data_IF_636891173372
#
_entry.id   IF_636891173372
#
_cell.length_a   1.000
_cell.length_b   1.000
_cell.length_c   1.000
_cell.angle_alpha   90.00
_cell.angle_beta   90.00
_cell.angle_gamma   90.00
#
_symmetry.space_group_name_H-M   'P 1'
#
loop_
_entity.id
_entity.type
_entity.pdbx_description
1 polymer ?
#
# COMPACT_ATOMS: atom_id res chain seq x y z
N UNK A 1 -4.31 8.31 27.31
CA UNK A 1 -5.11 7.48 26.18
C UNK A 1 -4.00 6.85 25.37
N UNK A 2 -2.72 7.50 25.25
CA UNK A 2 -1.78 7.58 23.52
C UNK A 2 -1.10 6.02 24.35
N UNK A 3 -0.72 6.30 25.58
CA UNK A 3 0.03 4.90 26.45
C UNK A 3 -1.06 3.89 26.53
N UNK A 4 -2.10 3.74 26.81
CA UNK A 4 -3.44 2.65 26.91
C UNK A 4 -3.64 2.01 25.91
N UNK A 5 -2.90 3.24 24.49
CA UNK A 5 -3.61 2.72 23.00
C UNK A 5 -2.29 1.50 22.74
N UNK A 6 -0.89 2.15 23.07
CA UNK A 6 0.44 1.70 22.83
C UNK A 6 0.50 0.40 23.59
N UNK A 7 -0.17 -0.11 24.86
CA UNK A 7 0.13 -1.37 26.23
C UNK A 7 -0.98 -2.16 25.60
N UNK A 8 -2.15 -1.90 24.37
CA UNK A 8 -3.13 -3.11 23.60
C UNK A 8 -2.41 -3.28 22.54
N UNK A 9 -1.25 -2.61 21.69
CA UNK A 9 -1.22 -2.90 20.63
C UNK A 9 0.20 -3.82 21.07
N UNK A 10 0.64 -4.09 22.24
CA UNK A 10 2.17 -4.74 23.03
C UNK A 10 1.30 -5.74 23.33
N UNK A 11 -0.04 -5.64 23.85
CA UNK A 11 -1.03 -6.80 24.05
C UNK A 11 -1.28 -7.89 22.65
N UNK A 12 -1.42 -7.03 21.29
CA UNK A 12 -1.88 -7.92 20.61
C UNK A 12 -0.36 -8.45 19.76
N UNK A 13 0.94 -7.82 20.05
CA UNK A 13 2.22 -7.97 19.10
C UNK A 13 2.43 -8.94 20.11
N UNK A 14 2.08 -9.25 21.37
CA UNK A 14 2.67 -10.12 22.37
C UNK A 14 1.29 -11.74 22.29
N UNK A 15 0.11 -11.39 21.67
CA UNK A 15 -0.43 -12.54 21.66
C UNK A 15 -0.33 -12.96 20.28
N UNK A 16 0.25 -12.55 19.26
CA UNK A 16 0.26 -13.04 18.15
C UNK A 16 1.73 -13.25 18.23
N UNK A 17 3.20 -13.35 18.88
CA UNK A 17 4.00 -13.49 18.81
C UNK A 17 3.87 -15.27 19.98
N UNK A 18 2.31 -15.36 20.90
CA UNK A 18 2.48 -16.56 21.53
C UNK A 18 1.89 -17.78 20.71
N UNK A 19 1.79 -17.49 19.50
CA UNK A 19 1.12 -19.00 18.45
C UNK A 19 2.28 -19.81 18.21
N UNK A 20 1.91 -20.89 19.41
CA UNK A 20 2.59 -21.92 18.61
C UNK A 20 2.59 -22.49 17.25
N UNK A 21 3.16 -22.81 16.60
CA UNK A 21 3.15 -23.79 15.08
C UNK A 21 1.99 -23.32 14.08
N UNK A 22 1.73 -22.76 13.50
CA UNK A 22 0.05 -22.13 12.58
C UNK A 22 0.12 -23.56 11.88
N UNK A 23 -0.99 -24.12 12.28
CA UNK A 23 -1.06 -25.56 11.52
C UNK A 23 -2.15 -25.12 10.45
N UNK A 24 -2.67 -25.51 9.27
CA UNK A 24 -3.43 -25.21 8.53
C UNK A 24 -5.09 -25.41 8.48
N UNK A 25 -5.06 -24.26 8.82
CA UNK A 25 -6.79 -23.61 9.25
C UNK A 25 -7.75 -23.44 7.88
N UNK A 26 -7.70 -24.41 7.54
CA UNK A 26 -8.53 -24.26 5.65
C UNK A 26 -9.92 -24.57 6.19
N UNK A 27 -10.52 -24.50 7.86
CA UNK A 27 -11.62 -24.56 8.29
C UNK A 27 -12.06 -23.53 9.07
N UNK A 28 -11.27 -22.62 9.21
CA UNK A 28 -11.94 -21.31 9.90
C UNK A 28 -13.46 -20.79 9.61
N UNK A 29 -14.51 -21.06 10.30
CA UNK A 29 -15.72 -20.57 10.01
C UNK A 29 -15.47 -18.99 9.48
N UNK A 30 -16.00 -18.04 8.62
CA UNK A 30 -15.97 -16.42 8.28
C UNK A 30 -16.34 -16.13 10.04
N UNK A 31 -15.88 -15.19 10.41
CA UNK A 31 -16.17 -14.37 11.59
C UNK A 31 -17.33 -12.87 11.51
N UNK A 32 -17.37 -12.72 10.48
CA UNK A 32 -18.24 -12.24 9.41
C UNK A 32 -18.95 -11.76 8.20
N UNK A 33 -19.54 -11.46 7.88
CA UNK A 33 -19.74 -11.43 6.22
C UNK A 33 -19.97 -9.99 5.27
N UNK A 34 -19.71 -9.67 4.27
CA UNK A 34 -19.81 -8.83 3.98
C UNK A 34 -20.99 -8.62 2.72
N UNK A 35 -21.74 -7.39 3.08
CA UNK A 35 -23.12 -7.51 2.18
C UNK A 35 -23.46 -5.95 1.67
N UNK A 36 -23.02 -5.24 0.62
CA UNK A 36 -23.86 -4.01 0.12
C UNK A 36 -23.16 -2.73 0.61
N UNK A 37 -21.91 -3.17 0.63
CA UNK A 37 -20.65 -2.42 0.88
C UNK A 37 -20.67 -2.32 2.77
N UNK A 38 -21.18 -3.33 3.30
CA UNK A 38 -21.11 -3.36 4.74
C UNK A 38 -20.84 -4.21 5.34
N UNK A 39 -19.44 -3.76 6.17
CA UNK A 39 -19.18 -5.25 6.98
C UNK A 39 -20.29 -5.66 8.22
N UNK A 40 -20.52 -7.19 8.45
CA UNK A 40 -21.70 -7.30 9.39
C UNK A 40 -20.57 -8.06 9.92
N UNK A 41 -20.98 -8.56 12.02
CA UNK A 41 -20.29 -9.36 12.31
C UNK A 41 -21.17 -10.78 12.47
N UNK A 42 -20.89 -11.40 12.56
CA UNK A 42 -21.46 -12.69 13.33
C UNK A 42 -23.26 -12.86 13.30
N UNK A 43 -23.63 -11.54 14.19
CA UNK A 43 -25.01 -11.12 14.56
C UNK A 43 -25.95 -10.49 13.71
N UNK A 44 -24.73 -10.28 12.63
CA UNK A 44 -25.68 -9.41 11.15
C UNK A 44 -25.58 -8.25 11.41
N UNK A 45 -24.93 -7.29 12.46
CA UNK A 45 -24.85 -6.14 12.69
C UNK A 45 -23.80 -5.14 12.19
N UNK A 46 -24.49 -4.33 11.16
CA UNK A 46 -23.11 -3.32 10.38
C UNK A 46 -22.23 -2.98 11.11
N UNK A 47 -20.79 -2.93 10.83
CA UNK A 47 -20.14 -2.71 12.17
C UNK A 47 -18.83 -1.91 10.94
N UNK A 48 -19.16 -1.61 9.73
CA UNK A 48 -17.85 -0.65 9.23
C UNK A 48 -18.43 -1.26 7.66
N UNK A 49 -18.45 -0.21 7.01
CA UNK A 49 -18.28 0.10 5.59
C UNK A 49 -17.10 0.09 4.76
N UNK A 50 -17.26 -0.69 3.69
CA UNK A 50 -16.31 -0.57 2.51
C UNK A 50 -16.65 0.21 1.57
N UNK A 51 -15.15 0.61 1.39
CA UNK A 51 -15.47 1.75 -0.19
C UNK A 51 -14.17 1.88 -0.81
N UNK A 52 -13.99 1.68 -1.88
CA UNK A 52 -12.30 2.31 -2.31
C UNK A 52 -11.18 2.15 -1.95
N UNK A 53 -11.58 0.90 -1.71
CA UNK A 53 -10.23 -0.11 -0.92
C UNK A 53 -9.75 0.51 0.64
N UNK A 54 -10.90 1.48 1.36
CA UNK A 54 -11.05 1.74 2.45
C UNK A 54 -12.22 0.83 3.27
N UNK A 55 -11.71 1.08 4.52
CA UNK A 55 -12.90 0.81 5.70
C UNK A 55 -13.28 1.82 6.27
N UNK A 56 -14.60 2.24 6.68
CA UNK A 56 -15.22 3.47 7.65
C UNK A 56 -16.08 2.19 8.36
N UNK A 57 -15.52 2.66 10.20
CA UNK A 57 -16.12 1.93 10.89
C UNK A 57 -17.29 3.16 11.18
N UNK A 58 -18.59 2.61 11.28
CA UNK A 58 -19.87 2.91 11.53
C UNK A 58 -20.17 4.23 12.72
N UNK A 59 -19.55 3.73 13.67
CA UNK A 59 -19.86 3.95 14.91
C UNK A 59 -18.40 5.16 15.26
N UNK A 60 -17.94 5.57 14.24
CA UNK A 60 -16.76 6.70 14.42
C UNK A 60 -15.16 6.06 15.12
N UNK A 61 -14.40 7.35 15.13
CA UNK A 61 -13.64 6.54 16.18
C UNK A 61 -13.45 6.87 17.54
N UNK A 62 -14.48 5.46 17.58
CA UNK A 62 -14.70 5.27 19.22
C UNK A 62 -13.28 4.72 19.66
N UNK A 63 -12.75 4.30 21.08
CA UNK A 63 -11.76 4.13 21.50
C UNK A 63 -12.46 2.32 20.99
N UNK A 64 -11.14 1.54 20.87
CA UNK A 64 -11.22 0.26 20.54
C UNK A 64 -12.59 -0.05 22.18
N UNK A 65 -12.58 0.05 23.04
CA UNK A 65 -13.23 0.01 24.15
C UNK A 65 -14.53 0.46 23.76
N UNK A 66 -15.25 0.74 22.69
CA UNK A 66 -16.39 1.36 22.81
C UNK A 66 -17.13 0.40 21.69
N UNK A 67 -16.78 -0.44 21.88
CA UNK A 67 -17.51 -1.41 20.12
C UNK A 67 -17.45 -2.73 20.79
N UNK A 68 -17.03 -3.30 22.00
CA UNK A 68 -17.16 -4.73 22.16
C UNK A 68 -15.82 -5.09 21.44
N UNK A 69 -15.06 -5.71 22.17
CA UNK A 69 -13.69 -5.95 21.77
C UNK A 69 -13.97 -7.15 21.19
N UNK A 70 -14.92 -8.26 20.69
CA UNK A 70 -15.08 -8.98 19.83
C UNK A 70 -14.71 -8.93 18.37
N UNK A 71 -15.21 -7.57 18.14
CA UNK A 71 -15.68 -7.60 16.21
C UNK A 71 -14.09 -6.70 16.41
N UNK A 72 -13.46 -5.83 16.64
CA UNK A 72 -12.09 -5.52 16.30
C UNK A 72 -10.82 -6.59 16.87
N UNK A 73 -11.02 -7.42 17.37
CA UNK A 73 -10.00 -8.56 17.30
C UNK A 73 -10.83 -9.57 16.22
N UNK A 74 -11.71 -9.46 15.68
CA UNK A 74 -11.94 -10.14 14.34
C UNK A 74 -11.43 -9.85 13.40
N UNK A 75 -11.73 -8.43 12.65
CA UNK A 75 -11.40 -7.66 11.85
C UNK A 75 -9.61 -7.95 11.87
N UNK A 76 -8.92 -7.66 13.06
CA UNK A 76 -7.65 -7.45 12.67
C UNK A 76 -6.72 -9.07 12.70
N UNK A 77 -7.77 -9.82 13.60
CA UNK A 77 -7.28 -10.86 13.82
C UNK A 77 -7.24 -12.24 12.46
N UNK A 78 -7.84 -12.45 11.56
CA UNK A 78 -8.47 -12.94 10.42
C UNK A 78 -7.62 -12.66 9.16
N UNK A 79 -6.56 -11.68 9.54
CA UNK A 79 -5.60 -11.97 8.11
C UNK A 79 -4.70 -12.75 7.93
N UNK A 80 -4.06 -13.36 7.48
CA UNK A 80 -3.34 -14.92 6.44
C UNK A 80 -1.94 -14.30 6.53
N UNK A 81 -0.88 -14.57 7.55
CA UNK A 81 0.55 -14.48 6.68
C UNK A 81 1.20 -15.52 6.08
N UNK A 82 1.37 -15.49 4.84
CA UNK A 82 2.22 -16.36 4.12
C UNK A 82 3.41 -16.14 4.50
N UNK A 83 4.56 -17.22 4.58
CA UNK A 83 5.95 -17.47 4.71
C UNK A 83 6.71 -17.85 3.28
N UNK A 84 7.18 -17.18 3.03
CA UNK A 84 8.07 -17.90 2.07
C UNK A 84 9.48 -17.57 1.77
N UNK A 85 10.48 -18.70 1.07
CA UNK A 85 10.86 -18.88 1.43
C UNK A 85 11.92 -18.92 -0.62
N UNK A 86 12.02 -18.04 -1.04
CA UNK A 86 11.81 -17.27 -2.57
C UNK A 86 13.96 -17.73 -2.60
N UNK A 87 13.97 -18.31 -3.63
CA UNK A 87 15.81 -18.77 -4.37
C UNK A 87 15.73 -17.60 -5.30
N UNK A 88 16.58 -16.94 -5.08
CA UNK A 88 17.40 -15.58 -5.81
C UNK A 88 18.64 -16.10 -6.39
N UNK A 89 18.61 -15.61 -7.75
CA UNK A 89 20.10 -15.44 -8.70
C UNK A 89 21.00 -14.56 -8.37
N UNK A 90 20.47 -13.37 -7.42
CA UNK A 90 21.32 -12.74 -6.58
C UNK A 90 22.20 -12.87 -5.14
N UNK A 91 21.64 -13.54 -4.52
CA UNK A 91 22.04 -14.54 -3.37
C UNK A 91 22.00 -16.04 -3.56
N UNK A 92 23.16 -16.98 -3.14
CA UNK A 92 23.54 -17.98 -2.68
C UNK A 92 22.59 -18.89 -1.86
N UNK A 93 21.71 -17.48 -0.88
CA UNK A 93 20.87 -18.33 -0.03
C UNK A 93 19.33 -18.18 -0.47
N UNK A 94 18.41 -18.66 0.14
CA UNK A 94 16.87 -18.30 -0.14
C UNK A 94 16.68 -17.15 0.56
N UNK A 95 15.76 -16.24 0.20
CA UNK A 95 15.26 -15.05 0.37
C UNK A 95 13.93 -15.34 1.58
N UNK A 96 14.26 -14.99 2.96
CA UNK A 96 12.90 -14.77 3.95
C UNK A 96 11.98 -13.71 3.26
N UNK A 97 10.61 -14.20 2.92
CA UNK A 97 9.59 -12.62 3.00
C UNK A 97 8.67 -13.27 3.54
N UNK A 98 7.78 -12.64 4.60
CA UNK A 98 6.32 -12.31 4.90
C UNK A 98 5.60 -11.83 3.96
N UNK A 99 4.36 -12.20 3.95
CA UNK A 99 3.30 -11.81 3.08
C UNK A 99 2.32 -11.60 3.93
N UNK A 100 1.62 -10.57 4.65
CA UNK A 100 0.49 -10.69 4.80
C UNK A 100 -1.24 -9.95 4.14
N UNK A 101 -1.87 -11.11 4.06
CA UNK A 101 -3.11 -10.23 3.19
C UNK A 101 -4.27 -9.35 4.59
N UNK A 102 -5.18 -9.00 4.11
CA UNK A 102 -6.21 -8.47 4.91
C UNK A 102 -7.00 -9.81 4.75
N UNK A 103 -7.76 -9.53 6.47
CA UNK A 103 -8.91 -9.95 6.51
C UNK A 103 -10.01 -10.50 5.39
N UNK A 104 -10.25 -9.46 4.59
CA UNK A 104 -11.31 -9.66 3.42
C UNK A 104 -10.60 -9.88 1.95
N UNK A 105 -9.29 -10.30 2.30
CA UNK A 105 -8.77 -10.17 0.66
C UNK A 105 -9.40 -12.22 0.21
N UNK A 106 -9.98 -12.89 0.91
CA UNK A 106 -10.68 -14.11 0.27
C UNK A 106 -12.11 -14.10 -0.25
N UNK A 107 -12.88 -12.85 0.39
CA UNK A 107 -14.22 -12.63 0.24
C UNK A 107 -14.17 -11.31 -0.86
N UNK A 108 -13.57 -10.83 -1.77
CA UNK A 108 -13.13 -9.60 -2.37
C UNK A 108 -12.85 -9.72 -3.89
N UNK A 109 -13.13 -11.38 -4.85
CA UNK A 109 -12.39 -11.26 -5.83
C UNK A 109 -12.58 -10.73 -7.23
N UNK A 110 -13.08 -9.51 -6.96
CA UNK A 110 -13.17 -8.51 -7.91
C UNK A 110 -12.02 -7.60 -7.61
N UNK A 111 -11.55 -7.18 -6.02
CA UNK A 111 -10.53 -6.27 -5.69
C UNK A 111 -9.32 -6.82 -6.14
N UNK A 112 -8.40 -5.75 -6.55
CA UNK A 112 -6.90 -5.83 -6.54
C UNK A 112 -6.47 -4.77 -5.72
N UNK A 113 -5.65 -5.24 -4.53
CA UNK A 113 -4.86 -4.30 -3.31
C UNK A 113 -3.68 -3.59 -3.43
N UNK A 114 -3.54 -2.60 -2.99
CA UNK A 114 -1.99 -1.87 -3.13
C UNK A 114 -1.16 -2.64 -2.09
N UNK A 115 0.28 -2.60 -2.58
CA UNK A 115 0.76 -3.28 -2.04
C UNK A 115 2.47 -2.54 -1.60
N UNK A 116 2.22 -2.85 0.02
CA UNK A 116 3.46 -2.40 0.87
C UNK A 116 4.63 -3.39 1.20
N UNK A 117 6.02 -2.53 0.88
CA UNK A 117 6.55 -3.56 1.32
C UNK A 117 7.81 -2.91 2.11
N UNK A 118 7.85 -3.37 3.31
CA UNK A 118 8.39 -3.09 4.32
C UNK A 118 9.90 -3.90 4.41
N UNK A 119 10.83 -3.16 5.14
CA UNK A 119 12.33 -3.94 5.33
C UNK A 119 12.20 -4.06 7.06
N UNK A 120 12.75 -4.82 7.24
CA UNK A 120 13.38 -5.57 8.77
C UNK A 120 12.05 -6.24 9.32
N UNK A 121 11.50 -6.63 8.51
CA UNK A 121 10.15 -8.04 8.94
C UNK A 121 10.82 -9.22 9.93
N UNK A 122 11.84 -9.43 9.78
CA UNK A 122 12.85 -10.15 10.85
C UNK A 122 12.49 -9.97 12.29
N UNK A 123 12.03 -8.89 12.99
CA UNK A 123 11.95 -8.59 13.99
C UNK A 123 10.52 -8.54 14.57
N UNK A 124 9.82 -8.57 13.56
CA UNK A 124 8.33 -9.12 13.55
C UNK A 124 7.99 -7.47 13.68
N UNK A 125 8.25 -6.89 14.78
CA UNK A 125 7.64 -5.01 15.59
C UNK A 125 7.06 -4.34 14.35
N UNK A 126 8.12 -4.35 13.54
CA UNK A 126 7.80 -3.23 12.39
C UNK A 126 6.86 -3.91 11.10
N UNK A 127 7.17 -4.85 10.86
CA UNK A 127 6.55 -5.74 9.92
C UNK A 127 4.82 -5.75 10.90
N UNK A 128 4.57 -5.92 12.07
CA UNK A 128 2.97 -5.98 12.50
C UNK A 128 2.31 -4.33 12.28
N UNK A 129 3.41 -3.48 12.74
CA UNK A 129 3.39 -2.10 13.13
C UNK A 129 2.68 -1.91 11.49
N UNK A 130 3.46 -1.76 10.69
CA UNK A 130 2.90 -1.89 9.10
C UNK A 130 1.26 -2.17 8.66
N UNK A 131 1.74 -3.38 9.50
CA UNK A 131 0.16 -4.07 8.58
C UNK A 131 -0.91 -3.41 9.41
N UNK A 132 -0.85 -2.86 10.56
CA UNK A 132 -1.96 -2.14 11.67
C UNK A 132 -2.12 -1.10 11.44
N UNK A 133 -1.53 -0.25 11.89
CA UNK A 133 -1.23 1.44 11.52
C UNK A 133 -2.23 2.03 10.24
N UNK A 134 -2.50 1.22 9.14
CA UNK A 134 -3.20 1.42 8.37
C UNK A 134 -4.58 1.38 8.78
N UNK A 135 -4.66 0.46 9.86
CA UNK A 135 -6.34 0.81 10.14
C UNK A 135 -6.82 1.43 11.31
N UNK A 136 -5.53 1.80 11.91
CA UNK A 136 -6.19 3.24 13.16
C UNK A 136 -6.14 4.18 12.76
N UNK A 137 -6.38 4.62 11.31
CA UNK A 137 -6.75 6.24 10.88
C UNK A 137 -7.77 6.62 10.75
N UNK A 138 -9.09 7.27 10.85
CA UNK A 138 -9.96 7.82 10.55
C UNK A 138 -10.52 7.05 9.31
N UNK A 139 -10.03 7.35 8.43
CA UNK A 139 -10.18 6.28 7.10
C UNK A 139 -8.86 5.43 6.58
N UNK A 140 -9.19 4.08 6.80
CA UNK A 140 -8.10 2.89 6.72
C UNK A 140 -8.69 2.24 5.38
N UNK A 141 -7.26 2.31 4.60
CA UNK A 141 -7.40 0.83 3.38
C UNK A 141 -6.94 -0.11 3.75
N UNK A 142 -7.43 -1.52 3.16
CA UNK A 142 -6.55 -2.91 3.39
C UNK A 142 -5.11 -2.36 2.34
N UNK A 143 -4.44 -3.05 2.61
CA UNK A 143 -3.07 -3.46 1.97
C UNK A 143 -2.36 -5.11 2.27
N UNK A 144 -1.89 -5.40 1.26
CA UNK A 144 -1.22 -6.56 1.08
C UNK A 144 0.37 -6.03 1.83
N UNK A 145 0.47 -6.46 2.71
CA UNK A 145 2.01 -5.99 3.39
C UNK A 145 3.13 -7.12 3.36
N UNK A 146 4.35 -6.70 2.85
CA UNK A 146 5.51 -7.70 1.96
C UNK A 146 6.50 -6.94 2.94
N UNK A 147 6.86 -8.35 3.64
CA UNK A 147 7.58 -7.95 4.96
C UNK A 147 9.50 -8.89 4.07
N UNK A 148 10.15 -7.82 3.33
CA UNK A 148 11.25 -8.49 3.43
C UNK A 148 12.73 -8.60 4.70
N UNK A 149 12.90 -9.65 4.88
CA UNK A 149 13.52 -10.18 6.07
C UNK A 149 15.05 -10.09 5.82
N UNK A 150 15.38 -9.69 6.37
CA UNK A 150 17.11 -9.65 6.30
C UNK A 150 17.54 -11.27 7.25
N UNK A 151 18.93 -12.09 6.61
CA UNK A 151 19.17 -12.75 7.83
C UNK A 151 20.09 -12.35 8.55
N UNK A 152 20.18 -12.85 9.65
CA UNK A 152 20.58 -12.64 11.18
C UNK A 152 21.35 -13.88 11.50
N UNK A 153 22.77 -14.47 10.86
CA UNK A 153 23.81 -15.02 11.29
C UNK A 153 24.71 -14.71 11.63
N UNK A 154 25.92 -15.06 11.83
CA UNK A 154 27.36 -14.68 12.51
C UNK A 154 28.26 -13.73 11.43
N UNK A 155 27.66 -14.27 10.02
CA UNK A 155 28.44 -13.67 8.80
C UNK A 155 27.60 -12.56 7.82
N UNK A 156 26.45 -12.93 8.02
CA UNK A 156 25.64 -12.08 7.56
C UNK A 156 24.01 -11.46 8.31
N UNK A 157 24.20 -9.91 8.02
CA UNK A 157 23.45 -9.19 8.66
C UNK A 157 22.41 -8.27 8.10
N UNK A 158 21.58 -7.53 8.73
CA UNK A 158 20.78 -6.43 8.06
C UNK A 158 22.01 -5.13 7.43
N UNK A 159 22.79 -4.84 7.36
CA UNK A 159 23.77 -4.29 7.57
C UNK A 159 24.29 -4.35 5.96
N UNK A 160 24.59 -6.06 6.14
CA UNK A 160 25.17 -6.59 4.73
C UNK A 160 24.12 -6.02 3.45
N UNK A 161 23.07 -5.98 3.99
CA UNK A 161 21.90 -6.01 2.81
C UNK A 161 21.35 -4.67 2.45
N UNK A 162 21.76 -4.01 3.65
CA UNK A 162 21.24 -2.28 3.01
C UNK A 162 22.18 -1.20 2.98
N UNK A 163 23.54 -1.55 3.58
CA UNK A 163 24.75 -0.72 2.82
C UNK A 163 25.28 -0.54 1.46
N UNK A 164 25.09 0.28 1.26
CA UNK A 164 25.79 0.05 -0.34
C UNK A 164 27.34 -0.72 -0.41
N UNK A 165 27.53 -0.75 -1.86
CA UNK A 165 29.20 -0.92 -2.03
C UNK A 165 30.08 0.11 -2.23
N UNK A 166 30.64 0.46 -0.65
CA UNK A 166 31.07 1.89 -0.67
C UNK A 166 32.18 1.39 0.78
N UNK A 167 33.65 1.41 0.18
CA UNK A 167 34.58 1.28 1.17
C UNK A 167 34.70 1.57 2.58
N UNK A 168 34.36 3.09 2.70
CA UNK A 168 34.28 4.11 3.88
C UNK A 168 33.34 3.50 4.53
N UNK A 169 31.86 3.71 4.18
CA UNK A 169 31.01 2.92 4.52
C UNK A 169 30.87 1.54 4.70
N UNK A 170 30.90 0.53 4.47
CA UNK A 170 31.98 -0.62 4.63
C UNK A 170 32.60 -0.77 5.82
N UNK A 171 33.56 -0.07 6.21
CA UNK A 171 34.50 0.06 7.33
C UNK A 171 34.14 1.02 8.54
N UNK A 172 33.11 1.59 8.27
CA UNK A 172 32.54 1.85 9.32
C UNK A 172 31.14 1.01 10.39
N UNK A 173 31.07 -0.06 9.58
CA UNK A 173 30.28 -0.98 9.97
C UNK A 173 30.89 -1.87 10.28
N UNK A 174 32.28 -2.16 10.47
CA UNK A 174 32.57 -3.35 10.75
C UNK A 174 33.20 -4.68 9.57
N UNK A 175 33.39 -3.73 8.69
CA UNK A 175 33.04 -4.76 7.77
C UNK A 175 31.77 -5.54 6.78
N UNK A 176 31.09 -5.01 7.39
CA UNK A 176 29.60 -4.81 7.16
C UNK A 176 29.24 -4.33 6.09
N UNK A 177 28.06 -4.85 4.87
CA UNK A 177 27.95 -3.87 3.83
C UNK A 177 28.02 -4.72 2.35
N UNK A 178 27.51 -3.88 1.42
CA UNK A 178 27.96 -3.88 -0.12
C UNK A 178 26.89 -4.63 -0.91
N UNK A 179 25.76 -5.10 -0.26
CA UNK A 179 24.56 -5.79 -1.26
C UNK A 179 23.36 -5.13 -1.33
N UNK A 180 23.71 -3.92 -0.91
CA UNK A 180 22.05 -3.37 -0.99
C UNK A 180 21.63 -3.23 -2.69
N UNK A 181 22.81 -2.89 -3.54
CA UNK A 181 21.90 -3.28 -5.05
C UNK A 181 21.54 -4.49 -5.60
N UNK A 182 22.11 -5.83 -4.65
CA UNK A 182 21.90 -6.92 -4.92
C UNK A 182 20.90 -6.83 -4.55
N UNK A 183 20.18 -6.42 -3.23
CA UNK A 183 18.83 -6.27 -2.53
C UNK A 183 17.85 -6.01 -3.48
N UNK A 184 18.35 -4.91 -3.61
CA UNK A 184 17.03 -3.93 -4.95
C UNK A 184 17.16 -4.62 -5.64
N UNK A 185 17.80 -5.62 -6.50
CA UNK A 185 17.80 -6.32 -8.15
C UNK A 185 16.86 -7.48 -7.78
N UNK A 186 17.21 -8.02 -6.00
CA UNK A 186 15.98 -9.13 -5.86
C UNK A 186 14.60 -8.56 -5.94
N UNK A 187 14.32 -7.17 -5.19
CA UNK A 187 13.36 -6.63 -5.09
C UNK A 187 12.17 -6.23 -6.09
N UNK A 188 13.15 -5.57 -6.80
CA UNK A 188 13.49 -5.46 -8.05
C UNK A 188 12.30 -6.44 -9.46
N UNK A 189 13.30 -7.03 -9.59
CA UNK A 189 13.47 -8.30 -10.48
C UNK A 189 12.69 -9.75 -10.42
N UNK A 190 12.55 -10.14 -8.71
CA UNK A 190 12.32 -10.85 -8.46
C UNK A 190 11.55 -10.99 -7.38
N UNK A 191 11.40 -10.13 -6.61
CA UNK A 191 10.32 -10.51 -5.35
C UNK A 191 8.60 -9.30 -5.56
N UNK A 192 9.04 -8.24 -6.60
CA UNK A 192 7.80 -7.66 -7.00
C UNK A 192 7.32 -8.70 -8.10
N UNK A 193 7.56 -9.30 -9.12
CA UNK A 193 7.30 -10.19 -9.93
C UNK A 193 6.35 -11.06 -9.62
N UNK A 194 7.07 -11.75 -8.52
CA UNK A 194 6.34 -12.67 -7.86
C UNK A 194 5.25 -12.37 -7.26
N UNK A 195 5.43 -11.41 -6.09
CA UNK A 195 4.08 -10.92 -5.50
C UNK A 195 2.91 -10.57 -6.62
N UNK A 196 3.16 -9.61 -7.55
CA UNK A 196 1.96 -9.77 -9.09
C UNK A 196 1.73 -10.88 -9.28
N UNK A 197 2.42 -11.83 -9.74
CA UNK A 197 1.66 -12.77 -10.49
C UNK A 197 0.74 -14.05 -9.12
N UNK A 198 1.34 -13.82 -7.98
CA UNK A 198 0.36 -15.11 -7.38
C UNK A 198 -0.85 -14.29 -6.13
N UNK A 199 -0.61 -12.89 -6.21
CA UNK A 199 -1.59 -12.37 -5.41
C UNK A 199 -2.22 -10.99 -5.99
N UNK A 200 -3.20 -10.68 -5.90
CA UNK A 200 -4.67 -9.89 -6.47
C UNK A 200 -3.65 -8.24 -6.01
N UNK A 201 -3.02 -7.85 -7.15
CA UNK A 201 -2.37 -6.66 -6.60
C UNK A 201 -2.26 -5.43 -7.34
N UNK A 202 -2.93 -4.50 -7.13
CA UNK A 202 -2.66 -3.45 -8.36
C UNK A 202 -0.99 -3.10 -8.59
N UNK A 203 -1.01 -1.61 -9.53
CA UNK A 203 0.06 -1.62 -9.68
C UNK A 203 0.87 -0.54 -8.67
N UNK A 204 0.17 0.48 -7.87
CA UNK A 204 0.40 0.60 -7.21
C UNK A 204 1.74 0.42 -5.74
N UNK A 205 2.44 0.81 -5.45
CA UNK A 205 3.25 0.00 -4.51
C UNK A 205 4.18 1.33 -3.35
N UNK A 206 4.12 0.83 -2.03
CA UNK A 206 4.97 1.49 -1.25
C UNK A 206 6.06 1.31 -0.40
N UNK A 207 6.93 1.42 -0.39
CA UNK A 207 8.17 1.62 0.39
C UNK A 207 8.53 1.92 1.35
N UNK A 208 8.47 1.10 2.67
CA UNK A 208 8.26 1.85 3.75
C UNK A 208 9.62 0.98 4.31
N UNK A 209 10.76 1.75 5.28
CA UNK A 209 11.76 1.74 5.81
C UNK A 209 11.76 2.97 7.02
N UNK A 210 12.79 2.18 8.35
CA UNK A 210 13.08 2.43 9.61
C UNK A 210 14.66 2.80 9.43
N UNK A 211 15.60 3.55 10.02
CA UNK A 211 16.90 3.66 10.18
C UNK A 211 17.99 3.45 8.67
N UNK A 212 18.30 2.44 8.78
CA UNK A 212 19.41 1.32 7.47
C UNK A 212 18.26 1.07 6.33
N UNK A 213 17.00 0.61 6.93
CA UNK A 213 16.10 0.08 6.32
C UNK A 213 15.36 1.51 5.05
N UNK A 214 15.33 2.70 5.86
CA UNK A 214 15.08 3.91 5.37
C UNK A 214 15.89 4.55 4.20
N UNK A 215 17.17 4.03 4.52
CA UNK A 215 18.77 4.27 3.72
C UNK A 215 18.25 3.88 2.35
N UNK A 216 17.75 2.11 2.63
CA UNK A 216 18.00 1.33 1.61
C UNK A 216 16.96 1.72 0.71
N UNK A 217 15.50 2.36 1.18
CA UNK A 217 14.30 2.54 0.39
C UNK A 217 14.75 4.25 -0.27
N UNK A 218 15.69 4.65 0.59
CA UNK A 218 16.60 6.29 -0.29
C UNK A 218 17.47 6.07 -1.45
N UNK A 219 17.88 4.60 -1.01
CA UNK A 219 18.40 3.97 -2.71
C UNK A 219 18.12 3.81 -3.82
N UNK A 220 16.64 2.64 -2.99
CA UNK A 220 15.48 2.16 -4.24
C UNK A 220 15.33 3.06 -4.77
N UNK A 221 14.55 4.62 -4.39
CA UNK A 221 14.54 5.66 -5.05
C UNK A 221 15.21 6.07 -6.06
N UNK A 222 16.42 6.74 -5.86
CA UNK A 222 18.31 6.80 -6.70
C UNK A 222 17.71 6.12 -7.66
N UNK A 223 18.03 4.48 -7.46
CA UNK A 223 18.78 3.70 -8.29
C UNK A 223 17.69 2.72 -9.27
N UNK A 224 16.60 2.61 -9.39
CA UNK A 224 16.08 1.33 -9.71
C UNK A 224 14.09 2.13 -9.33
N UNK A 225 14.09 3.02 -8.48
CA UNK A 225 12.83 3.57 -8.44
C UNK A 225 11.75 2.07 -8.24
N UNK A 226 12.01 1.01 -7.76
CA UNK A 226 10.87 0.19 -7.72
C UNK A 226 9.14 0.23 -7.17
N UNK A 227 9.14 1.01 -6.50
CA UNK A 227 8.18 1.06 -5.70
C UNK A 227 7.44 2.92 -6.30
N UNK A 228 6.38 2.90 -6.03
CA UNK A 228 5.41 3.95 -6.61
C UNK A 228 5.90 5.20 -5.11
N UNK A 229 6.05 5.23 -4.10
CA UNK A 229 5.70 5.68 -2.87
C UNK A 229 6.88 5.45 -1.85
N UNK A 230 6.72 6.52 -0.93
CA UNK A 230 7.91 5.78 0.09
C UNK A 230 7.96 6.31 1.48
N UNK A 231 7.94 6.01 2.14
CA UNK A 231 8.27 6.56 3.60
C UNK A 231 9.54 6.16 4.38
N UNK A 232 10.40 7.14 4.56
CA UNK A 232 11.89 7.38 4.99
C UNK A 232 11.68 7.86 6.28
N UNK A 233 11.42 6.32 7.19
CA UNK A 233 11.81 7.19 9.12
C UNK A 233 13.06 6.55 9.65
N UNK A 234 13.27 8.02 9.93
CA UNK A 234 14.30 8.43 10.98
C UNK A 234 15.52 7.66 10.07
N UNK A 235 15.94 7.90 8.51
CA UNK A 235 16.78 7.76 7.89
C UNK A 235 18.29 7.86 8.59
N UNK A 236 18.58 6.77 8.18
CA UNK A 236 20.36 6.64 8.39
C UNK A 236 21.49 7.14 6.96
N UNK A 237 21.77 8.61 7.24
CA UNK A 237 22.25 9.36 6.06
C UNK A 237 23.54 9.35 5.85
N UNK A 238 24.20 8.79 7.45
CA UNK A 238 25.45 8.90 6.95
C UNK A 238 26.40 7.87 6.66
N UNK A 239 26.40 7.96 5.06
CA UNK A 239 27.58 7.18 4.24
C UNK A 239 28.47 7.92 3.54
N UNK A 240 29.67 6.72 3.17
CA UNK A 240 30.78 7.46 2.68
C UNK A 240 31.76 8.37 3.42
N UNK A 241 33.23 9.05 3.09
CA UNK A 241 34.29 9.36 4.03
C UNK A 241 33.31 10.58 4.21
N UNK A 242 33.00 11.17 3.96
CA UNK A 242 32.56 12.59 4.69
C UNK A 242 30.87 12.75 5.30
N UNK A 243 30.96 11.49 5.36
CA UNK A 243 29.33 10.99 5.94
C UNK A 243 28.19 11.65 5.30
N UNK A 244 28.12 12.24 3.73
CA UNK A 244 27.09 12.82 3.52
C UNK A 244 26.89 12.49 1.83
N UNK A 245 27.82 11.15 1.89
CA UNK A 245 27.18 10.62 0.39
C UNK A 245 25.90 10.47 -0.14
N UNK A 246 25.19 10.03 0.84
CA UNK A 246 23.83 9.74 0.35
C UNK A 246 22.75 10.58 0.36
N UNK A 247 22.82 11.65 1.33
CA UNK A 247 22.56 13.03 1.26
C UNK A 247 22.20 13.39 0.12
N UNK A 248 24.04 13.70 -0.36
CA UNK A 248 24.66 14.55 -1.62
C UNK A 248 23.83 13.53 -2.92
N UNK A 249 23.56 12.07 -2.99
CA UNK A 249 23.30 11.69 -4.15
C UNK A 249 21.48 11.94 -4.23
N UNK A 250 20.80 11.84 -3.02
CA UNK A 250 19.38 12.12 -2.80
C UNK A 250 19.48 14.04 -3.66
N UNK A 251 20.02 15.01 -3.20
CA UNK A 251 20.18 16.46 -3.52
C UNK A 251 20.48 16.60 -5.26
N UNK A 252 21.13 15.25 -5.35
CA UNK A 252 21.05 15.53 -6.67
C UNK A 252 20.16 14.37 -7.88
N UNK A 253 19.72 13.91 -7.23
CA UNK A 253 18.78 12.97 -8.13
C UNK A 253 17.64 13.89 -8.60
N UNK A 254 17.72 13.08 -9.90
CA UNK A 254 16.58 14.06 -11.13
C UNK A 254 14.64 13.10 -10.94
N UNK A 255 14.12 13.58 -10.35
CA UNK A 255 12.47 13.16 -9.87
C UNK A 255 12.24 13.08 -11.70
N UNK A 256 11.50 11.90 -12.25
CA UNK A 256 10.63 11.48 -13.45
C UNK A 256 9.60 12.64 -13.16
N UNK A 257 9.33 13.41 -14.37
CA UNK A 257 7.93 14.54 -13.89
C UNK A 257 7.20 13.98 -14.77
N UNK A 258 7.12 12.84 -15.25
CA UNK A 258 6.00 11.75 -15.75
C UNK A 258 5.58 10.62 -14.48
N UNK A 259 6.17 10.66 -13.27
CA UNK A 259 5.85 9.47 -12.23
C UNK A 259 5.31 10.35 -11.03
N UNK A 260 4.12 10.30 -10.95
CA UNK A 260 3.39 10.93 -9.39
C UNK A 260 4.42 9.76 -8.32
N UNK A 261 4.71 10.34 -7.08
CA UNK A 261 5.23 9.77 -6.06
C UNK A 261 4.99 10.71 -4.95
N UNK A 262 4.60 10.10 -3.36
CA UNK A 262 4.75 10.59 -2.38
C UNK A 262 5.99 10.08 -1.48
N UNK A 263 6.45 11.46 -1.00
CA UNK A 263 7.67 10.78 -0.05
C UNK A 263 7.72 11.19 1.24
N UNK A 264 7.94 10.78 2.81
CA UNK A 264 7.41 11.08 3.98
C UNK A 264 8.83 10.77 4.57
N UNK A 265 9.02 11.77 5.09
CA UNK A 265 10.28 11.98 6.00
C UNK A 265 10.36 12.03 7.44
N UNK A 266 10.94 11.12 8.68
CA UNK A 266 10.79 11.74 9.80
C UNK A 266 12.16 11.84 10.47
N UNK A 267 12.21 11.82 11.17
CA UNK A 267 13.65 12.21 12.62
C UNK A 267 13.16 12.32 13.99
N UNK A 268 13.63 11.81 14.77
CA UNK A 268 13.47 11.59 16.29
C UNK A 268 14.88 12.97 16.79
N UNK A 269 15.28 13.50 15.90
CA UNK A 269 16.45 14.84 16.40
C UNK A 269 17.62 13.23 17.23
N UNK A 270 17.76 12.82 16.23
CA UNK A 270 18.89 11.63 17.53
C UNK A 270 19.67 11.92 17.63
N UNK A 271 20.95 13.26 17.12
CA UNK A 271 22.22 13.97 17.44
C UNK A 271 21.82 14.35 18.77
N UNK A 272 20.43 14.64 19.48
CA UNK A 272 20.29 14.77 20.84
C UNK A 272 20.74 13.47 21.84
N UNK A 273 20.39 12.24 21.67
CA UNK A 273 19.91 11.07 22.02
C UNK A 273 21.18 10.50 22.21
N UNK A 274 22.41 10.46 21.84
CA UNK A 274 23.40 9.91 21.66
C UNK A 274 24.89 10.71 20.82
N UNK A 275 26.00 10.84 21.38
CA UNK A 275 27.30 10.96 20.76
C UNK A 275 27.97 10.61 19.63
N UNK A 276 27.34 9.01 19.40
CA UNK A 276 27.49 8.70 17.99
C UNK A 276 26.59 9.21 16.79
N UNK A 277 25.01 9.85 17.02
CA UNK A 277 24.37 10.07 16.44
C UNK A 277 24.41 11.19 15.76
N UNK A 278 25.49 12.19 16.24
CA UNK A 278 25.63 13.70 16.07
C UNK A 278 26.08 13.79 14.52
N UNK A 279 26.91 12.70 14.48
CA UNK A 279 26.61 13.25 12.76
C UNK A 279 25.78 12.77 11.76
N UNK A 280 24.61 12.34 12.23
CA UNK A 280 23.13 12.63 11.22
C UNK A 280 22.95 13.90 11.11
N UNK A 281 22.58 14.46 11.42
CA UNK A 281 22.51 16.24 11.91
C UNK A 281 22.93 16.57 10.53
N UNK A 282 24.20 16.88 10.38
CA UNK A 282 24.46 17.29 8.99
C UNK A 282 23.83 16.73 7.46
N UNK A 283 23.77 15.44 7.83
CA UNK A 283 23.29 15.00 6.37
C UNK A 283 22.09 14.98 6.42
N UNK A 284 21.09 14.98 7.48
CA UNK A 284 19.50 15.56 7.12
C UNK A 284 19.25 16.88 7.52
N UNK A 285 20.24 17.50 7.75
CA UNK A 285 19.71 19.37 7.61
C UNK A 285 20.30 19.50 6.05
N UNK A 286 21.18 18.71 5.39
CA UNK A 286 21.29 19.15 3.72
C UNK A 286 19.87 18.28 3.20
N UNK A 287 19.19 17.03 3.50
CA UNK A 287 18.14 16.99 2.77
C UNK A 287 16.89 17.59 3.32
N UNK A 288 17.07 17.86 4.16
CA UNK A 288 15.95 18.87 4.59
C UNK A 288 16.02 20.44 3.96
N UNK A 289 16.80 20.80 3.48
CA UNK A 289 17.31 22.28 3.05
C UNK A 289 16.97 22.19 1.90
N UNK A 290 17.24 21.18 1.27
CA UNK A 290 17.05 20.67 -0.29
C UNK A 290 15.65 20.79 -0.83
N UNK A 291 14.80 20.09 0.03
CA UNK A 291 13.40 20.30 0.05
C UNK A 291 12.78 20.94 0.51
N UNK A 292 13.16 22.20 1.24
CA UNK A 292 12.64 23.10 1.44
C UNK A 292 12.77 24.44 0.62
N UNK A 293 14.34 24.17 -0.19
CA UNK A 293 14.73 25.12 -1.53
C UNK A 293 14.22 24.78 -2.81
N UNK A 294 14.31 23.70 -3.15
CA UNK A 294 14.31 23.38 -4.50
C UNK A 294 12.87 23.26 -4.49
N UNK A 295 12.34 23.79 -5.64
CA UNK A 295 10.93 23.66 -6.61
C UNK A 295 10.84 21.99 -7.05
N UNK A 296 10.83 21.06 -6.23
CA UNK A 296 10.67 19.65 -6.87
C UNK A 296 9.23 19.48 -8.23
N UNK A 297 9.63 18.87 -8.94
CA UNK A 297 8.50 18.77 -9.72
C UNK A 297 6.85 18.35 -9.53
N UNK A 298 6.13 19.12 -9.50
CA UNK A 298 4.43 19.13 -8.82
C UNK A 298 3.88 17.84 -9.09
N UNK A 299 4.14 16.98 -9.63
CA UNK A 299 4.00 15.30 -9.24
C UNK A 299 4.61 14.78 -8.23
N UNK A 300 5.59 15.39 -7.05
CA UNK A 300 6.19 15.15 -6.55
C UNK A 300 5.34 15.95 -5.13
N UNK A 301 5.05 14.74 -4.07
CA UNK A 301 4.14 15.23 -2.67
C UNK A 301 5.22 14.51 -1.83
N UNK A 302 5.48 15.47 -1.08
CA UNK A 302 6.45 14.97 -0.05
C UNK A 302 5.79 15.71 1.62
N UNK A 303 6.01 14.80 2.68
CA UNK A 303 5.52 15.35 3.70
C UNK A 303 7.06 15.61 4.65
N UNK A 304 7.20 15.96 6.11
CA UNK A 304 8.13 15.49 7.06
C UNK A 304 7.69 16.44 8.30
N UNK A 305 8.37 15.19 9.44
CA UNK A 305 8.19 15.59 10.52
C UNK A 305 8.96 15.00 11.69
N UNK A 306 9.44 16.12 12.76
CA UNK A 306 10.54 15.67 13.68
C UNK A 306 9.87 15.32 14.84
N UNK A 307 9.76 14.18 15.64
CA UNK A 307 9.59 13.73 16.57
C UNK A 307 10.19 13.75 18.07
N UNK A 308 10.44 15.30 18.67
CA UNK A 308 11.44 15.76 19.56
C UNK A 308 11.10 15.40 21.03
N UNK A 309 10.20 14.28 20.83
CA UNK A 309 9.90 13.64 22.51
C UNK A 309 9.98 12.28 22.33
N UNK A 310 10.34 11.79 21.49
CA UNK A 310 10.63 10.45 21.35
C UNK A 310 12.27 10.59 20.87
N UNK A 311 12.41 8.63 20.99
CA UNK A 311 14.12 8.03 20.56
C UNK A 311 13.93 7.42 19.06
N UNK A 312 14.88 6.98 18.77
CA UNK A 312 14.93 6.89 17.45
C UNK A 312 14.09 5.46 17.45
N UNK A 313 13.88 4.77 18.48
CA UNK A 313 12.91 3.45 18.30
C UNK A 313 11.53 3.34 18.35
N UNK A 314 11.61 4.54 19.47
CA UNK A 314 9.93 5.30 19.96
C UNK A 314 9.36 5.87 18.63
N UNK A 315 10.09 6.91 17.61
CA UNK A 315 9.55 7.81 16.78
C UNK A 315 8.91 6.93 15.54
N UNK A 316 9.17 5.78 15.43
CA UNK A 316 8.68 4.89 14.13
C UNK A 316 7.62 4.41 14.23
N UNK A 317 6.54 4.15 15.03
CA UNK A 317 5.12 4.10 15.37
C UNK A 317 4.48 4.99 15.24
N UNK A 318 4.81 6.44 15.92
CA UNK A 318 4.43 7.72 15.71
C UNK A 318 4.37 8.03 14.22
N UNK A 319 5.85 8.26 13.45
CA UNK A 319 5.62 8.53 11.90
C UNK A 319 5.16 7.80 11.26
N UNK A 320 4.99 6.59 11.35
CA UNK A 320 4.34 5.59 10.87
C UNK A 320 3.20 5.66 10.19
N UNK A 321 2.14 6.38 11.69
CA UNK A 321 0.98 6.75 11.85
C UNK A 321 0.27 8.13 11.20
N UNK A 322 1.24 9.27 11.07
CA UNK A 322 1.36 10.37 10.66
C UNK A 322 1.76 10.37 8.96
N UNK A 323 2.55 9.10 8.85
CA UNK A 323 2.95 8.81 7.17
C UNK A 323 1.80 8.32 6.74
N UNK A 324 0.62 7.03 6.85
CA UNK A 324 -0.14 6.74 6.40
C UNK A 324 -1.75 8.11 6.29
N UNK A 325 -1.44 8.76 7.42
CA UNK A 325 -2.39 9.56 7.30
C UNK A 325 -2.28 10.89 6.04
N UNK A 326 -1.35 11.35 6.00
CA UNK A 326 -0.81 11.80 4.83
C UNK A 326 -0.95 11.21 3.52
N UNK A 327 -0.43 10.07 3.34
CA UNK A 327 -0.56 9.10 2.17
C UNK A 327 -2.19 8.98 1.84
N UNK A 328 -2.99 8.67 2.76
CA UNK A 328 -4.63 8.19 2.13
C UNK A 328 -5.03 9.94 1.69
N UNK A 329 -4.61 10.88 2.38
CA UNK A 329 -4.12 12.33 1.77
C UNK A 329 -4.40 12.39 0.40
N UNK A 330 -3.15 12.20 -0.02
CA UNK A 330 -2.39 12.27 -1.27
C UNK A 330 -3.18 10.77 -2.09
N UNK A 331 -3.40 9.62 -1.78
CA UNK A 331 -4.33 8.70 -2.63
C UNK A 331 -5.17 9.40 -2.91
N UNK A 332 -6.12 9.95 -2.31
CA UNK A 332 -7.73 10.67 -2.53
C UNK A 332 -7.56 11.76 -3.11
N UNK A 333 -6.77 12.97 -3.34
CA UNK A 333 -5.66 14.04 -3.91
C UNK A 333 -6.04 13.28 -5.61
N UNK A 334 -5.23 12.45 -5.72
CA UNK A 334 -4.97 11.49 -7.18
C UNK A 334 -6.63 11.22 -7.67
N UNK A 335 -6.96 10.44 -6.74
CA UNK A 335 -8.65 9.74 -7.61
C UNK A 335 -9.84 10.80 -7.69
N UNK A 336 -9.56 12.03 -7.25
CA UNK A 336 -10.22 13.19 -7.14
C UNK A 336 -9.71 14.24 -8.32
N UNK A 337 -8.33 14.05 -8.90
CA UNK A 337 -8.01 14.56 -9.95
C UNK A 337 -8.86 14.16 -11.57
N UNK A 338 -9.55 15.63 -12.03
CA UNK A 338 -10.49 15.04 -12.76
C UNK A 338 -10.59 13.57 -13.61
N UNK A 339 -11.65 12.96 -13.74
CA UNK A 339 -11.62 11.76 -14.53
C UNK A 339 -10.76 11.72 -16.05
N UNK A 340 -10.81 13.40 -16.19
CA UNK A 340 -10.46 13.54 -17.89
C UNK A 340 -8.17 13.85 -17.66
N UNK A 341 -7.93 13.19 -16.31
CA UNK A 341 -6.16 13.83 -16.91
C UNK A 341 -5.43 12.46 -17.54
N UNK A 342 -5.53 12.38 -18.20
CA UNK A 342 -4.91 11.11 -19.33
C UNK A 342 -3.37 11.32 -19.06
N UNK A 343 -2.86 12.54 -18.54
CA UNK A 343 -1.34 12.32 -18.08
C UNK A 343 -0.58 11.28 -17.22
N UNK A 344 -1.68 10.99 -15.98
CA UNK A 344 -1.21 9.72 -15.09
C UNK A 344 -1.41 8.32 -15.85
N UNK A 345 -1.80 8.13 -17.48
CA UNK A 345 -1.93 7.24 -17.82
C UNK A 345 -0.59 6.31 -18.50
N UNK A 346 -0.79 5.22 -18.32
CA UNK A 346 0.94 4.12 -19.03
C UNK A 346 0.77 4.14 -20.48
N UNK A 347 2.31 4.49 -20.73
CA UNK A 347 2.65 4.43 -21.72
C UNK A 347 2.01 3.15 -22.83
N UNK A 348 2.30 2.14 -22.12
CA UNK A 348 1.73 1.11 -22.59
C UNK A 348 0.30 0.41 -22.81
N UNK A 349 -0.26 -0.33 -23.63
CA UNK A 349 -1.82 -0.40 -23.50
C UNK A 349 -1.71 -1.55 -22.96
N UNK A 350 -2.63 -2.34 -22.19
CA UNK A 350 -3.05 -3.50 -21.86
C UNK A 350 -4.19 -4.04 -22.55
N UNK A 351 -4.23 -5.31 -22.73
CA UNK A 351 -5.60 -5.88 -23.20
C UNK A 351 -6.18 -6.50 -22.03
N UNK A 352 -7.52 -6.46 -21.77
CA UNK A 352 -8.59 -6.61 -20.84
C UNK A 352 -9.74 -7.07 -21.13
N UNK A 353 -10.15 -8.42 -20.16
CA UNK A 353 -11.48 -8.82 -20.45
C UNK A 353 -12.48 -8.31 -19.08
N UNK A 354 -13.08 -7.89 -19.49
CA UNK A 354 -14.69 -6.85 -18.29
C UNK A 354 -15.68 -7.71 -18.51
N UNK A 355 -16.57 -8.57 -17.57
CA UNK A 355 -17.76 -8.96 -17.42
C UNK A 355 -18.25 -8.46 -16.34
N UNK A 356 -19.55 -8.15 -16.44
CA UNK A 356 -20.78 -7.63 -15.73
C UNK A 356 -21.66 -8.76 -15.42
N UNK A 357 -22.19 -9.60 -13.87
CA UNK A 357 -23.01 -10.27 -14.03
C UNK A 357 -24.32 -9.70 -13.70
N UNK A 358 -25.09 -9.50 -14.64
CA UNK A 358 -26.77 -9.13 -14.77
C UNK A 358 -27.63 -9.92 -14.41
N UNK A 359 -28.94 -9.31 -13.55
CA UNK A 359 -29.94 -10.20 -12.67
C UNK A 359 -31.37 -10.32 -13.90
N UNK A 360 -31.02 -9.12 -15.06
CA UNK A 360 -32.38 -9.48 -15.84
C UNK A 360 -31.14 -9.56 -17.31
N UNK A 361 -31.89 -10.69 -18.33
CA UNK A 361 -31.32 -11.27 -19.60
C UNK A 361 -31.79 -10.08 -20.37
N UNK A 362 -32.72 -9.08 -20.11
CA UNK A 362 -32.69 -8.22 -21.27
C UNK A 362 -32.06 -6.85 -21.16
N UNK A 363 -31.33 -6.78 -19.48
CA UNK A 363 -30.43 -5.72 -19.77
C UNK A 363 -29.46 -5.08 -20.75
N UNK A 364 -29.42 -3.88 -21.14
CA UNK A 364 -28.64 -3.34 -21.66
C UNK A 364 -27.63 -2.90 -20.85
N UNK A 365 -26.51 -3.26 -21.10
CA UNK A 365 -24.91 -2.60 -19.89
C UNK A 365 -23.93 -1.78 -20.84
N UNK A 366 -23.81 -0.56 -20.08
CA UNK A 366 -22.51 0.06 -20.79
C UNK A 366 -21.73 0.41 -19.93
N UNK A 367 -20.44 0.52 -20.87
CA UNK A 367 -19.14 1.00 -20.22
C UNK A 367 -18.73 2.57 -20.34
N UNK A 368 -18.39 3.21 -19.18
CA UNK A 368 -17.83 4.54 -19.22
C UNK A 368 -16.73 5.03 -18.24
N UNK A 369 -15.71 5.65 -19.08
CA UNK A 369 -14.47 5.73 -17.92
C UNK A 369 -13.31 6.82 -18.36
N UNK A 370 -12.59 6.99 -17.85
CA UNK A 370 -11.13 7.85 -18.53
C UNK A 370 -10.38 8.24 -19.45
N UNK A 371 -11.05 7.10 -20.44
CA UNK A 371 -10.27 7.04 -21.35
C UNK A 371 -10.80 6.53 -22.62
N UNK A 372 -10.31 6.55 -24.23
CA UNK A 372 -11.54 6.90 -25.27
C UNK A 372 -11.94 5.35 -25.86
N UNK A 373 -11.37 4.19 -25.11
CA UNK A 373 -11.29 3.04 -25.41
C UNK A 373 -12.52 2.96 -24.30
N UNK A 374 -12.82 3.37 -23.15
CA UNK A 374 -14.02 3.52 -22.54
C UNK A 374 -15.26 4.66 -22.09
N UNK A 375 -15.12 5.73 -23.63
CA UNK A 375 -16.38 6.67 -24.00
C UNK A 375 -15.87 7.76 -23.29
N UNK A 376 -14.50 8.18 -22.62
CA UNK A 376 -14.36 9.50 -22.13
C UNK A 376 -15.75 10.14 -21.39
N UNK A 377 -16.25 9.00 -20.38
CA UNK A 377 -17.12 9.28 -19.17
C UNK A 377 -18.56 9.62 -20.14
N UNK A 378 -18.74 9.40 -21.27
CA UNK A 378 -20.23 9.75 -22.03
C UNK A 378 -20.85 7.81 -21.60
N UNK A 379 -21.88 8.07 -20.88
CA UNK A 379 -22.33 6.86 -20.37
C UNK A 379 -23.21 5.94 -21.18
N UNK A 380 -23.64 6.40 -22.02
CA UNK A 380 -24.20 5.59 -23.50
C UNK A 380 -22.82 5.32 -25.01
N UNK A 381 -22.21 5.39 -25.02
CA UNK A 381 -21.57 5.51 -25.64
C UNK A 381 -20.76 3.90 -25.95
N UNK A 382 -20.13 3.46 -25.19
CA UNK A 382 -19.32 1.96 -25.04
C UNK A 382 -20.46 0.62 -24.46
N UNK A 383 -21.20 0.22 -25.46
CA UNK A 383 -22.11 -1.13 -25.27
C UNK A 383 -21.27 -2.19 -24.77
N UNK A 384 -21.50 -2.70 -23.78
CA UNK A 384 -21.09 -4.44 -23.87
C UNK A 384 -21.73 -5.28 -24.27
N UNK A 385 -21.34 -6.45 -24.81
CA UNK A 385 -21.83 -7.15 -25.47
C UNK A 385 -22.33 -8.34 -24.60
N UNK A 386 -23.75 -8.87 -25.05
CA UNK A 386 -24.57 -10.08 -24.66
C UNK A 386 -24.08 -10.73 -24.70
N UNK A 387 -23.87 -11.78 -24.14
CA UNK A 387 -22.80 -13.34 -23.76
C UNK A 387 -23.81 -14.32 -23.73
N UNK A 388 -24.69 -14.29 -22.79
CA UNK A 388 -26.12 -15.06 -22.08
C UNK A 388 -26.63 -14.34 -21.34
N UNK A 389 -27.90 -15.08 -20.90
CA UNK A 389 -28.80 -13.99 -20.12
C UNK A 389 -28.09 -12.97 -18.74
N UNK A 390 -27.26 -14.00 -18.40
CA UNK A 390 -26.68 -13.29 -16.93
C UNK A 390 -25.48 -12.06 -16.66
N UNK A 391 -24.82 -12.56 -18.55
CA UNK A 391 -23.41 -12.25 -18.78
C UNK A 391 -23.63 -10.67 -19.66
N UNK A 392 -22.87 -9.64 -19.44
CA UNK A 392 -21.98 -8.48 -20.45
C UNK A 392 -20.92 -8.88 -20.60
N UNK A 393 -20.06 -8.59 -21.57
CA UNK A 393 -18.75 -8.58 -21.62
C UNK A 393 -18.58 -7.34 -22.65
N UNK A 394 -16.86 -7.00 -22.84
CA UNK A 394 -16.13 -6.49 -23.41
C UNK A 394 -14.66 -7.23 -23.39
N UNK A 395 -14.11 -6.91 -24.42
CA UNK A 395 -12.76 -6.73 -24.24
C UNK A 395 -11.78 -5.75 -24.99
N UNK A 396 -11.17 -5.07 -24.13
CA UNK A 396 -10.79 -2.92 -24.25
C UNK A 396 -9.31 -3.58 -23.98
N UNK A 397 -8.72 -2.32 -24.48
CA UNK A 397 -7.70 -2.06 -24.50
C UNK A 397 -7.17 -1.09 -24.00
N UNK A 398 -6.73 -0.88 -22.78
CA UNK A 398 -6.76 0.05 -21.13
C UNK A 398 -4.62 0.86 -21.28
N UNK A 399 -4.97 1.91 -21.38
CA UNK A 399 -3.48 2.53 -20.59
C UNK A 399 -4.30 2.44 -18.75
N UNK A 400 -3.48 1.94 -18.27
CA UNK A 400 -3.54 1.87 -16.98
C UNK A 400 -3.33 3.68 -15.94
N UNK A 401 -3.59 3.66 -14.82
CA UNK A 401 -5.19 3.20 -14.22
C UNK A 401 -6.18 3.23 -14.90
N UNK A 402 -6.97 2.49 -15.42
CA UNK A 402 -8.30 2.70 -16.11
C UNK A 402 -9.36 3.02 -14.90
N UNK A 403 -10.05 4.28 -14.63
CA UNK A 403 -11.45 3.95 -13.83
C UNK A 403 -12.66 4.03 -14.84
N UNK A 404 -13.70 3.30 -14.49
CA UNK A 404 -14.85 3.20 -15.00
C UNK A 404 -16.22 2.76 -14.33
N UNK A 405 -17.47 3.29 -14.52
CA UNK A 405 -18.61 2.78 -14.21
C UNK A 405 -19.09 2.22 -15.20
N UNK A 406 -20.45 1.21 -14.68
CA UNK A 406 -21.60 0.46 -16.08
C UNK A 406 -22.26 1.19 -15.51
N UNK A 407 -23.19 1.13 -16.41
CA UNK A 407 -24.52 2.23 -16.90
C UNK A 407 -25.49 1.89 -17.52
N UNK A 408 -27.14 2.23 -17.51
CA UNK A 408 -27.81 1.75 -18.59
C UNK A 408 -28.05 2.80 -19.57
N UNK A 409 -26.84 3.55 -20.04
CA UNK A 409 -26.87 4.04 -21.09
C UNK A 409 -27.11 5.58 -20.72
N UNK A 410 -27.19 5.77 -19.66
CA UNK A 410 -27.57 7.26 -19.16
C UNK A 410 -26.71 7.59 -17.93
N UNK A 411 -26.68 8.34 -17.11
CA UNK A 411 -26.24 8.96 -16.08
C UNK A 411 -27.48 8.89 -14.76
N UNK A 412 -28.35 8.41 -15.21
CA UNK A 412 -29.45 7.76 -14.40
C UNK A 412 -29.57 6.87 -14.12
N UNK A 413 -28.55 6.10 -14.35
CA UNK A 413 -28.25 4.47 -13.29
C UNK A 413 -27.12 4.59 -13.45
N UNK A 414 -26.59 4.05 -12.39
CA UNK A 414 -25.22 3.78 -12.46
C UNK A 414 -25.28 2.36 -11.39
N UNK A 415 -24.50 1.11 -11.69
CA UNK A 415 -24.37 -0.02 -10.89
C UNK A 415 -23.95 0.28 -9.38
N UNK A 416 -24.63 -0.22 -8.66
CA UNK A 416 -23.76 -0.63 -7.58
C UNK A 416 -23.50 -2.10 -7.16
N UNK A 417 -22.25 -2.43 -6.88
CA UNK A 417 -21.70 -3.52 -6.49
C UNK A 417 -21.66 -3.86 -4.93
N UNK A 418 -21.34 -5.27 -4.67
CA UNK A 418 -21.10 -5.50 -3.06
C UNK A 418 -19.69 -4.89 -2.77
N UNK A 419 -18.98 -4.43 -3.09
CA UNK A 419 -17.41 -3.84 -2.87
C UNK A 419 -17.47 -2.67 -3.47
N UNK A 420 -18.43 -1.50 -3.88
CA UNK A 420 -18.60 -0.24 -4.71
C UNK A 420 -19.55 0.53 -3.63
N UNK A 421 -19.12 1.89 -3.48
CA UNK A 421 -20.00 2.82 -3.02
C UNK A 421 -20.80 3.71 -3.79
N UNK A 422 -21.86 4.62 -4.10
CA UNK A 422 -22.36 5.10 -4.85
C UNK A 422 -21.47 6.47 -5.33
N UNK A 423 -21.57 6.70 -6.36
CA UNK A 423 -20.47 7.82 -6.96
C UNK A 423 -19.31 7.16 -6.87
N UNK A 424 -18.48 6.10 -6.66
CA UNK A 424 -17.06 5.19 -6.56
C UNK A 424 -16.96 4.95 -8.43
N UNK A 425 -15.81 5.38 -8.54
CA UNK A 425 -15.24 4.69 -9.55
C UNK A 425 -14.19 3.42 -9.32
N UNK A 426 -14.70 2.43 -10.25
CA UNK A 426 -14.14 0.93 -10.46
C UNK A 426 -12.66 1.81 -11.37
N UNK A 427 -12.12 0.71 -10.28
CA UNK A 427 -10.53 0.75 -10.78
C UNK A 427 -9.80 -0.64 -11.63
N UNK A 428 -9.21 -0.43 -12.42
CA UNK A 428 -8.19 -1.68 -13.26
C UNK A 428 -6.54 -0.65 -13.38
N UNK A 429 -6.22 -1.55 -12.24
CA UNK A 429 -4.63 -0.91 -12.37
C UNK A 429 -3.24 -2.05 -12.37
N UNK A 430 -3.78 -3.52 -12.79
CA UNK A 430 -2.81 -4.13 -12.36
C UNK A 430 -2.66 -4.81 -13.84
N UNK A 431 -1.10 -4.78 -14.41
CA UNK A 431 -0.73 -5.00 -15.86
C UNK A 431 -1.10 -6.56 -16.36
N UNK A 432 -0.97 -7.68 -15.15
CA UNK A 432 -0.82 -8.87 -15.45
C UNK A 432 -2.03 -9.65 -15.65
N UNK A 433 -3.19 -8.98 -14.58
CA UNK A 433 -4.23 -9.81 -14.40
C UNK A 433 -5.29 -9.75 -16.14
N UNK A 434 -5.89 -10.41 -16.15
CA UNK A 434 -6.59 -10.20 -17.96
C UNK A 434 -7.97 -10.41 -17.77
N UNK A 435 -7.96 -10.65 -16.77
CA UNK A 435 -10.09 -11.10 -16.89
C UNK A 435 -10.23 -10.25 -15.54
N UNK A 436 -11.80 -9.54 -15.53
CA UNK A 436 -12.33 -9.08 -14.40
C UNK A 436 -13.58 -9.19 -14.17
N UNK A 437 -14.16 -9.75 -13.29
CA UNK A 437 -15.71 -9.73 -13.23
C UNK A 437 -16.39 -9.34 -11.95
N UNK A 438 -17.20 -8.79 -12.56
CA UNK A 438 -18.10 -8.01 -11.67
C UNK A 438 -19.77 -8.47 -11.44
N UNK A 439 -20.36 -8.64 -10.19
CA UNK A 439 -21.53 -8.71 -9.70
C UNK A 439 -22.43 -7.79 -9.27
N UNK A 440 -23.36 -7.42 -10.30
CA UNK A 440 -24.27 -6.27 -10.11
C UNK A 440 -25.02 -6.76 -8.69
N UNK A 441 -25.03 -5.84 -7.73
CA UNK A 441 -26.11 -5.66 -6.68
C UNK A 441 -27.22 -4.89 -7.01
N UNK A 442 -26.93 -3.83 -7.69
CA UNK A 442 -28.55 -2.80 -7.96
C UNK A 442 -28.14 -1.97 -9.22
N UNK A 443 -29.01 -1.45 -9.43
CA UNK A 443 -28.55 -0.08 -10.37
C UNK A 443 -29.60 0.90 -9.18
N UNK A 444 -28.22 1.81 -9.22
CA UNK A 444 -28.92 2.83 -8.16
C UNK A 444 -29.01 4.30 -8.96
N UNK A 445 -30.00 4.76 -8.55
CA UNK A 445 -31.13 5.58 -9.30
C UNK A 445 -30.41 7.12 -8.81
N UNK A 446 -29.70 7.52 -9.31
CA UNK A 446 -28.83 9.41 -8.92
C UNK A 446 -29.93 10.42 -8.79
N UNK A 447 -31.15 10.62 -9.42
CA UNK A 447 -31.83 11.44 -9.58
C UNK A 447 -32.74 11.88 -8.33
N UNK A 448 -33.27 10.30 -7.57
CA UNK A 448 -33.71 10.25 -6.29
C UNK A 448 -32.73 10.68 -5.34
N UNK A 449 -31.59 10.57 -5.38
CA UNK A 449 -30.79 10.92 -4.23
C UNK A 449 -29.95 12.30 -3.68
N UNK A 450 -30.43 13.45 -5.01
CA UNK A 450 -30.37 14.58 -5.33
C UNK A 450 -31.50 15.71 -4.08
N UNK A 451 -32.57 14.66 -4.02
CA UNK A 451 -33.58 15.44 -3.24
C UNK A 451 -33.56 14.98 -1.67
N UNK A 452 -32.95 14.12 -1.11
CA UNK A 452 -33.06 13.52 -0.10
C UNK A 452 -31.41 14.66 0.96
#
# INVERSE_FOLDING_TARGET
LLMKRIVFLFSIVLMLCSCKSFEDHSNEKAVGTYKNGYILNLNKEIVATYRDGYVFSEMGLGTPNDYGLGLEQDIYTTGKIDTLMLKSKYFDFKRKVFVYLPPFYPYFDANDFDVVYTTDAQTMEQFFMTCAWPLFQNKYKWFIVVGICSPQTETYSRQDDFLPNDSATIKSYDGHGGHSEKLMDFVKYELIPYIRSHYRTTERSLGVGHSLGASFMMQCLMNGNPFTDYFFLSPNLTFGNDRLMLASQFCNYKFDVNKRCYLFFSDAGEERLSHGWRAWKPAREMVYHYLDTQQLPSNIVWKRKSYLNYNHLTSFPMALHDAYQGYFDYIDSIKSLAPNDTTTLSKQVYRKHIEIVVKDAKQEVYITGNQKSLGMWNPGLIKLKHINDSIRAIDVDLHLPALFKFTLGSWKYEAGFENSYYGDNLEINNTERKNYRYILTEWMNIEDDENQ
#
